data_IF_080231016597
#
_entry.id   IF_080231016597
#
_cell.length_a   1.000
_cell.length_b   1.000
_cell.length_c   1.000
_cell.angle_alpha   90.00
_cell.angle_beta   90.00
_cell.angle_gamma   90.00
#
_symmetry.space_group_name_H-M   'P 1'
#
loop_
_entity.id
_entity.type
_entity.pdbx_description
1 polymer ?
#
# COMPACT_ATOMS: atom_id res chain seq x y z
N UNK A 1 40.88 38.59 -13.12
CA UNK A 1 40.71 37.28 -14.19
C UNK A 1 40.21 36.48 -12.75
N UNK A 2 38.77 35.88 -13.06
CA UNK A 2 38.28 35.03 -11.85
C UNK A 2 39.05 33.63 -12.36
N UNK A 3 39.47 32.74 -11.63
CA UNK A 3 39.89 31.63 -11.58
C UNK A 3 40.00 30.78 -11.90
N UNK A 4 40.02 29.50 -13.34
CA UNK A 4 39.08 28.32 -13.91
C UNK A 4 38.57 27.65 -13.13
N UNK A 5 39.04 27.47 -11.71
CA UNK A 5 38.51 26.29 -10.57
C UNK A 5 36.74 27.72 -9.70
N UNK A 6 36.60 28.30 -10.40
CA UNK A 6 35.69 29.35 -9.93
C UNK A 6 34.41 29.53 -11.07
N UNK A 7 34.72 29.50 -12.46
CA UNK A 7 34.18 28.87 -13.80
C UNK A 7 33.33 27.39 -13.61
N UNK A 8 34.74 26.40 -13.37
CA UNK A 8 34.38 24.84 -13.30
C UNK A 8 32.87 24.79 -11.86
N UNK A 9 33.22 25.35 -10.97
CA UNK A 9 32.39 25.47 -9.89
C UNK A 9 31.03 25.46 -10.15
N UNK A 10 31.33 27.56 -10.69
CA UNK A 10 30.22 27.89 -11.60
C UNK A 10 29.01 27.08 -12.14
N UNK A 11 30.02 25.98 -13.33
CA UNK A 11 29.33 25.74 -14.44
C UNK A 11 28.53 23.87 -13.65
N UNK A 12 29.06 23.61 -12.83
CA UNK A 12 28.74 22.57 -12.17
C UNK A 12 27.66 22.64 -11.24
N UNK A 13 27.37 23.65 -10.51
CA UNK A 13 26.36 24.40 -9.84
C UNK A 13 24.83 24.50 -10.75
N UNK A 14 25.16 24.76 -12.25
CA UNK A 14 24.47 24.95 -12.75
C UNK A 14 23.49 23.43 -13.18
N UNK A 15 24.55 22.50 -13.60
CA UNK A 15 24.26 21.92 -13.97
C UNK A 15 23.19 21.17 -12.98
N UNK A 16 23.78 20.92 -11.71
CA UNK A 16 23.19 20.90 -10.77
C UNK A 16 21.79 21.26 -10.66
N UNK A 17 21.45 22.31 -10.44
CA UNK A 17 20.19 22.87 -10.83
C UNK A 17 19.14 22.19 -11.47
N UNK A 18 20.02 22.37 -12.94
CA UNK A 18 18.99 22.09 -14.07
C UNK A 18 18.42 20.41 -13.57
N UNK A 19 19.33 19.87 -13.35
CA UNK A 19 19.36 18.21 -12.69
C UNK A 19 18.02 18.10 -12.00
N UNK A 20 18.31 18.90 -10.87
CA UNK A 20 17.36 19.15 -9.83
C UNK A 20 15.50 19.89 -9.93
N UNK A 21 15.76 20.67 -11.14
CA UNK A 21 14.63 20.79 -12.31
C UNK A 21 14.24 20.16 -12.87
N UNK A 22 14.92 19.41 -13.95
CA UNK A 22 14.70 18.35 -14.18
C UNK A 22 13.92 17.29 -13.99
N UNK A 23 14.23 16.81 -12.49
CA UNK A 23 13.55 16.10 -11.87
C UNK A 23 11.86 16.69 -11.44
N UNK A 24 12.29 17.61 -10.78
CA UNK A 24 10.86 18.04 -9.80
C UNK A 24 9.84 18.32 -10.75
N UNK A 25 10.20 18.68 -12.10
CA UNK A 25 9.52 19.36 -13.33
C UNK A 25 9.42 17.65 -13.75
N UNK A 26 9.81 16.61 -13.72
CA UNK A 26 9.39 15.12 -14.15
C UNK A 26 8.26 14.64 -13.01
N UNK A 27 8.67 14.47 -11.89
CA UNK A 27 7.75 14.39 -10.82
C UNK A 27 6.47 15.03 -10.76
N UNK A 28 6.19 16.05 -11.04
CA UNK A 28 4.98 16.99 -11.31
C UNK A 28 4.34 16.76 -12.27
N UNK A 29 4.53 16.28 -13.58
CA UNK A 29 4.00 15.65 -14.57
C UNK A 29 3.68 14.59 -14.75
N UNK A 30 4.76 13.43 -13.78
CA UNK A 30 4.15 12.48 -13.42
C UNK A 30 2.84 12.54 -12.06
N UNK A 31 2.95 13.30 -11.51
CA UNK A 31 1.80 13.41 -10.39
C UNK A 31 0.31 14.19 -11.02
N UNK A 32 0.17 14.55 -12.07
CA UNK A 32 -0.80 15.38 -13.21
C UNK A 32 -1.38 14.20 -13.89
N UNK A 33 -0.69 13.13 -14.53
CA UNK A 33 -1.04 12.53 -14.93
C UNK A 33 -1.72 11.03 -14.09
N UNK A 34 -1.18 10.84 -12.96
CA UNK A 34 -1.62 10.19 -12.00
C UNK A 34 -2.58 10.50 -11.49
N UNK A 35 -2.62 11.75 -11.14
CA UNK A 35 -4.20 12.33 -10.88
C UNK A 35 -5.14 12.29 -11.69
N UNK A 36 -4.69 12.22 -13.18
CA UNK A 36 -5.66 12.39 -14.11
C UNK A 36 -6.18 11.26 -14.38
N UNK A 37 -5.18 9.83 -14.09
CA UNK A 37 -6.16 8.43 -14.42
C UNK A 37 -7.07 8.36 -13.17
N UNK A 38 -6.41 8.35 -11.71
CA UNK A 38 -7.17 8.29 -10.33
C UNK A 38 -8.23 9.30 -10.68
N UNK A 39 -8.64 10.63 -11.47
CA UNK A 39 -10.41 10.91 -11.15
C UNK A 39 -10.69 11.26 -12.28
N UNK A 40 -10.34 9.64 -13.17
CA UNK A 40 -11.12 8.90 -13.92
C UNK A 40 -12.63 8.97 -13.47
N UNK A 41 -13.51 9.05 -14.02
CA UNK A 41 -14.55 8.18 -13.82
C UNK A 41 -15.10 7.41 -13.54
N UNK A 42 -14.53 6.25 -14.66
CA UNK A 42 -14.91 4.53 -14.66
C UNK A 42 -13.27 4.27 -13.43
N UNK A 43 -11.98 5.02 -13.60
CA UNK A 43 -11.67 4.23 -11.98
C UNK A 43 -12.34 4.55 -11.07
N UNK A 44 -12.67 5.58 -10.60
CA UNK A 44 -13.35 5.77 -9.71
C UNK A 44 -14.70 4.94 -9.32
N UNK A 45 -15.37 4.38 -10.20
CA UNK A 45 -16.46 3.36 -10.07
C UNK A 45 -15.50 2.24 -10.29
N UNK A 46 -14.48 1.57 -10.55
CA UNK A 46 -14.13 0.46 -10.62
C UNK A 46 -13.87 0.22 -9.09
N UNK A 47 -13.07 1.57 -8.82
CA UNK A 47 -12.67 1.45 -7.37
C UNK A 47 -13.67 1.20 -6.21
N UNK A 48 -15.06 1.74 -6.51
CA UNK A 48 -16.03 1.69 -5.75
C UNK A 48 -16.78 0.18 -5.67
N UNK A 49 -16.75 -0.54 -6.48
CA UNK A 49 -17.12 -1.57 -6.92
C UNK A 49 -16.45 -2.60 -6.41
N UNK A 50 -15.07 -2.76 -6.22
CA UNK A 50 -14.20 -3.55 -5.64
C UNK A 50 -13.96 -3.08 -4.46
N UNK A 51 -13.95 -2.49 -3.54
CA UNK A 51 -14.15 -1.87 -2.45
C UNK A 51 -15.34 -2.37 -1.82
N UNK A 52 -16.68 -2.40 -2.77
CA UNK A 52 -18.19 -2.88 -2.35
C UNK A 52 -17.46 -4.53 -2.00
N UNK A 53 -17.14 -4.83 -2.75
CA UNK A 53 -17.15 -6.58 -3.32
C UNK A 53 -16.49 -7.20 -1.76
N UNK A 54 -14.98 -6.26 -1.39
CA UNK A 54 -14.30 -6.59 -0.52
C UNK A 54 -14.70 -6.54 0.95
N UNK A 55 -15.99 -5.53 0.87
CA UNK A 55 -16.83 -5.50 2.25
C UNK A 55 -17.77 -6.51 2.50
N UNK A 56 -18.89 -6.86 1.09
CA UNK A 56 -19.51 -7.76 0.92
C UNK A 56 -18.75 -8.91 1.74
N UNK A 57 -17.76 -9.50 0.99
CA UNK A 57 -17.50 -10.62 1.27
C UNK A 57 -16.55 -10.56 2.50
N UNK A 58 -16.04 -9.93 2.80
CA UNK A 58 -15.12 -9.19 4.48
C UNK A 58 -16.67 -10.26 5.44
N UNK A 59 -17.79 -9.23 5.22
CA UNK A 59 -18.47 -9.42 6.08
C UNK A 59 -19.14 -11.15 6.23
N UNK A 60 -19.46 -11.64 4.78
CA UNK A 60 -19.92 -13.12 4.92
C UNK A 60 -18.87 -14.02 5.13
N UNK A 61 -17.49 -13.39 5.42
CA UNK A 61 -16.36 -14.45 6.08
C UNK A 61 -16.37 -14.38 7.22
N UNK A 62 -16.96 -13.32 8.01
CA UNK A 62 -16.62 -12.64 9.50
C UNK A 62 -16.52 -14.18 10.66
N UNK A 63 -18.37 -14.64 10.42
CA UNK A 63 -18.30 -15.79 11.30
C UNK A 63 -17.11 -16.84 11.29
N UNK A 64 -16.26 -16.79 10.42
CA UNK A 64 -15.18 -17.79 10.02
C UNK A 64 -14.34 -17.46 10.49
N UNK A 65 -13.33 -16.25 9.97
CA UNK A 65 -12.34 -15.45 10.19
C UNK A 65 -11.99 -14.60 11.44
N UNK A 66 -12.99 -14.06 12.25
CA UNK A 66 -13.34 -13.29 13.52
C UNK A 66 -12.44 -13.97 14.73
N UNK A 67 -12.08 -15.39 14.42
CA UNK A 67 -11.19 -15.95 15.54
C UNK A 67 -9.81 -15.62 15.32
N UNK A 68 -9.23 -15.71 14.14
CA UNK A 68 -7.73 -14.72 13.36
C UNK A 68 -7.61 -13.25 13.93
N UNK A 69 -9.00 -12.69 13.81
CA UNK A 69 -8.81 -11.02 13.81
C UNK A 69 -8.66 -10.94 15.25
N UNK A 70 -9.46 -11.33 16.33
CA UNK A 70 -9.56 -11.68 17.63
C UNK A 70 -7.62 -11.93 18.22
N UNK A 71 -7.24 -13.12 17.50
CA UNK A 71 -5.83 -13.73 17.77
C UNK A 71 -5.22 -12.33 17.70
N UNK A 72 -5.27 -11.54 16.43
CA UNK A 72 -4.34 -10.48 16.25
C UNK A 72 -4.25 -9.11 17.23
N UNK A 73 -5.92 -8.69 17.48
CA UNK A 73 -6.30 -7.49 18.43
C UNK A 73 -5.46 -8.01 19.83
N UNK A 74 -5.48 -9.57 20.43
CA UNK A 74 -5.22 -10.03 21.37
C UNK A 74 -3.63 -9.87 21.58
N UNK A 75 -2.71 -9.88 20.56
CA UNK A 75 -1.55 -10.20 20.05
C UNK A 75 -0.47 -8.55 20.42
N UNK A 76 -1.88 -7.79 19.70
CA UNK A 76 -1.51 -6.48 19.57
C UNK A 76 -1.65 -5.47 21.10
N UNK A 77 -2.62 -5.88 22.14
CA UNK A 77 -2.49 -5.42 23.00
C UNK A 77 -1.76 -5.75 24.06
N UNK A 78 -1.06 -7.11 23.95
CA UNK A 78 -0.40 -7.85 24.65
C UNK A 78 1.01 -7.57 24.07
N UNK A 79 1.59 -7.15 23.18
CA UNK A 79 2.61 -6.44 22.57
C UNK A 79 3.44 -7.89 22.02
N UNK A 80 2.95 -8.96 21.59
CA UNK A 80 3.13 -10.45 21.13
C UNK A 80 3.63 -10.38 19.85
N UNK A 81 5.26 -9.92 19.83
CA UNK A 81 5.59 -9.80 18.42
C UNK A 81 5.95 -11.37 17.74
N UNK A 82 5.88 -12.05 18.57
CA UNK A 82 6.00 -13.68 17.97
C UNK A 82 5.15 -14.10 17.08
N UNK A 83 3.92 -14.06 17.81
CA UNK A 83 2.17 -14.03 17.14
C UNK A 83 2.35 -13.57 16.04
N UNK A 84 2.85 -11.83 16.13
CA UNK A 84 2.62 -10.84 14.98
C UNK A 84 3.74 -11.13 14.09
N UNK A 85 4.93 -11.97 13.63
CA UNK A 85 5.71 -12.49 13.15
C UNK A 85 5.33 -13.27 12.36
N UNK A 86 4.09 -14.72 13.08
CA UNK A 86 3.43 -15.61 12.13
C UNK A 86 2.38 -15.19 11.45
N UNK A 87 1.85 -14.03 10.78
CA UNK A 87 1.11 -13.65 9.82
C UNK A 87 1.28 -13.65 8.41
N UNK A 88 0.58 -13.39 7.80
CA UNK A 88 0.44 -13.16 6.71
C UNK A 88 1.39 -12.12 5.71
N UNK A 89 2.03 -12.00 5.43
CA UNK A 89 3.18 -11.01 4.69
C UNK A 89 2.17 -10.02 3.89
N UNK A 90 1.26 -10.39 3.22
CA UNK A 90 0.34 -9.78 2.48
C UNK A 90 -0.60 -8.96 3.12
N UNK A 91 -0.14 -7.90 3.16
CA UNK A 91 -0.69 -6.11 3.10
C UNK A 91 -1.49 -5.90 1.55
N UNK A 92 -2.58 -5.99 1.72
CA UNK A 92 -3.05 -5.30 0.94
C UNK A 92 -4.92 -5.10 0.81
N UNK A 93 -5.34 -3.95 2.31
CA UNK A 93 -6.34 -3.39 1.60
C UNK A 93 -5.82 -1.67 1.32
N UNK A 94 -5.87 -0.56 0.57
CA UNK A 94 -5.37 0.25 -0.28
C UNK A 94 -4.77 1.59 0.62
N UNK A 95 -4.69 1.06 1.92
CA UNK A 95 -4.43 1.96 3.15
C UNK A 95 -3.81 1.38 4.61
N UNK A 96 -3.05 0.27 4.08
CA UNK A 96 -2.21 -0.28 5.35
C UNK A 96 -3.20 -0.91 6.14
N UNK A 97 -3.82 -2.12 5.63
CA UNK A 97 -4.67 -3.11 6.31
C UNK A 97 -3.80 -4.63 5.96
N UNK A 98 -3.82 -5.44 7.32
CA UNK A 98 -3.33 -6.18 7.93
C UNK A 98 -4.24 -7.50 7.39
N UNK A 99 -3.14 -8.62 6.74
CA UNK A 99 -3.90 -9.65 6.87
C UNK A 99 -3.93 -10.62 8.38
N UNK A 100 -4.84 -11.13 8.96
CA UNK A 100 -4.65 -11.80 10.07
C UNK A 100 -4.77 -12.87 9.99
N UNK A 101 -4.33 -13.56 9.00
CA UNK A 101 -4.25 -14.97 8.92
C UNK A 101 -2.87 -15.44 8.88
N UNK A 102 -2.40 -16.69 9.22
CA UNK A 102 -1.39 -17.38 9.11
C UNK A 102 -0.37 -16.91 8.26
N UNK A 103 0.75 -16.99 8.43
CA UNK A 103 2.10 -16.70 7.11
C UNK A 103 1.51 -18.40 6.37
N UNK A 104 1.81 -18.05 5.37
CA UNK A 104 2.05 -19.12 3.97
C UNK A 104 0.39 -19.37 3.75
N UNK A 105 -0.75 -18.89 4.22
CA UNK A 105 -1.98 -19.12 3.79
C UNK A 105 -2.32 -19.05 1.82
N UNK A 106 -1.60 -17.68 1.38
CA UNK A 106 -1.45 -17.62 0.24
C UNK A 106 -1.37 -18.85 -0.68
N UNK A 107 -0.39 -19.62 -0.27
CA UNK A 107 -0.09 -20.70 -1.04
C UNK A 107 -1.23 -21.43 -1.37
N UNK A 108 -1.62 -21.88 -0.46
CA UNK A 108 -3.24 -22.52 -0.92
C UNK A 108 -4.09 -22.34 -1.33
N UNK A 109 -4.17 -20.49 -1.95
CA UNK A 109 -5.02 -19.83 -2.53
C UNK A 109 -6.68 -20.40 -1.78
N UNK A 110 -6.92 -20.57 -0.85
CA UNK A 110 -8.41 -21.16 -0.60
C UNK A 110 -8.72 -19.91 0.36
N UNK A 111 -8.47 -19.39 1.16
CA UNK A 111 -8.83 -17.54 1.34
C UNK A 111 -7.95 -16.65 0.93
N UNK A 112 -9.15 -15.90 0.58
CA UNK A 112 -8.79 -14.73 0.40
C UNK A 112 -7.94 -13.49 1.91
N UNK A 113 -7.26 -13.09 1.68
CA UNK A 113 -6.56 -12.35 2.50
C UNK A 113 -7.73 -11.22 2.84
N UNK A 114 -7.80 -11.83 4.90
CA UNK A 114 -8.59 -11.35 5.53
C UNK A 114 -7.99 -10.12 6.52
N UNK A 115 -9.18 -8.98 7.15
CA UNK A 115 -8.89 -8.01 8.24
C UNK A 115 -10.04 -7.57 8.29
N UNK A 116 -9.20 -6.24 8.77
CA UNK A 116 -10.22 -4.72 9.22
C UNK A 116 -9.65 -3.98 8.44
N UNK A 117 -10.65 -3.15 8.14
CA UNK A 117 -10.04 -1.70 7.13
C UNK A 117 -9.84 -0.71 8.29
N UNK A 118 -9.60 0.60 8.32
CA UNK A 118 -9.21 2.10 8.81
C UNK A 118 -9.99 2.44 9.85
N UNK A 119 -11.73 1.82 9.23
CA UNK A 119 -13.09 2.12 10.25
C UNK A 119 -13.23 1.07 11.15
N UNK A 120 -12.62 0.12 11.09
CA UNK A 120 -13.00 -1.49 11.39
C UNK A 120 -13.85 -2.53 11.14
N UNK A 121 -13.79 -2.12 10.15
CA UNK A 121 -14.72 -2.81 9.05
C UNK A 121 -14.28 -4.27 8.66
N UNK A 122 -14.76 -5.53 8.67
CA UNK A 122 -14.46 -6.25 7.83
C UNK A 122 -14.06 -6.48 6.35
N UNK A 123 -12.90 -6.81 5.91
CA UNK A 123 -12.98 -7.15 4.39
C UNK A 123 -12.08 -8.19 4.05
N UNK A 124 -12.53 -8.77 2.72
CA UNK A 124 -11.32 -9.51 2.19
C UNK A 124 -11.14 -9.15 0.71
N UNK A 125 -9.64 -9.95 0.38
CA UNK A 125 -9.05 -8.90 -0.75
C UNK A 125 -8.39 -10.27 -1.25
N UNK A 126 -8.06 -10.03 -3.04
CA UNK A 126 -7.38 -11.48 -3.72
C UNK A 126 -5.59 -10.81 -3.84
N UNK A 127 -4.76 -10.86 -3.46
CA UNK A 127 -3.26 -10.58 -3.95
C UNK A 127 -3.05 -9.83 -3.09
N UNK A 128 -1.42 -9.63 -3.60
CA UNK A 128 -0.46 -8.60 -2.37
C UNK A 128 -0.24 -7.16 -2.76
N UNK A 129 0.32 -6.46 -2.39
CA UNK A 129 1.03 -5.12 -3.05
C UNK A 129 2.04 -5.53 -4.19
N UNK A 130 2.22 -4.52 -4.83
CA UNK A 130 3.42 -4.61 -5.99
C UNK A 130 4.47 -3.84 -5.38
N UNK A 131 5.08 -3.66 -4.11
CA UNK A 131 5.60 -3.43 -3.11
C UNK A 131 6.27 -4.37 -2.71
N UNK A 132 6.53 -5.89 -3.18
CA UNK A 132 6.77 -6.90 -2.10
C UNK A 132 8.24 -6.99 -3.23
N UNK A 133 8.98 -6.29 -3.99
CA UNK A 133 10.37 -6.49 -4.26
C UNK A 133 11.58 -5.42 -3.41
#
# INVERSE_FOLDING_TARGET
MMSTGEHEAGEQRVQDAVRRHARTRAFAEAEDVISAVLSDPGVQEARERVKAAETEMGTELSARLQPFQDRYDQAVAEGDADALAGLCGGKHGPWGRICVLPDGHETSMEEPHWGRNSEGRPIAWVGSAPDDW
#
